data_IF_176622853714
#
_entry.id   IF_176622853714
#
_cell.length_a   1.000
_cell.length_b   1.000
_cell.length_c   1.000
_cell.angle_alpha   90.00
_cell.angle_beta   90.00
_cell.angle_gamma   90.00
#
_symmetry.space_group_name_H-M   'P 1'
#
loop_
_entity.id
_entity.type
_entity.pdbx_description
1 polymer ?
#
# COMPACT_ATOMS: atom_id res chain seq x y z
N UNK A 1 -4.15 34.74 -87.57
CA UNK A 1 -4.22 33.68 -86.65
C UNK A 1 -4.74 34.53 -85.49
N UNK A 2 -5.76 33.76 -84.93
CA UNK A 2 -6.21 33.77 -83.91
C UNK A 2 -5.66 33.48 -82.88
N UNK A 3 -5.44 34.36 -81.45
CA UNK A 3 -5.30 33.70 -80.44
C UNK A 3 -6.44 34.36 -78.93
N UNK A 4 -6.74 33.13 -78.71
CA UNK A 4 -7.87 32.48 -77.63
C UNK A 4 -7.74 33.44 -76.05
N UNK A 5 -9.48 33.96 -76.00
CA UNK A 5 -9.45 33.73 -74.37
C UNK A 5 -10.03 33.21 -73.92
N UNK A 6 -9.09 32.76 -72.52
CA UNK A 6 -9.37 31.98 -72.09
C UNK A 6 -9.66 32.56 -70.59
N UNK A 7 -11.23 32.65 -69.83
CA UNK A 7 -11.59 32.59 -69.12
C UNK A 7 -11.55 31.81 -68.05
N UNK A 8 -11.09 32.02 -66.97
CA UNK A 8 -10.55 31.21 -65.66
C UNK A 8 -12.27 31.36 -64.75
N UNK A 9 -12.83 30.27 -64.17
CA UNK A 9 -13.81 30.57 -63.26
C UNK A 9 -13.58 30.68 -61.79
N UNK A 10 -14.50 31.50 -61.50
CA UNK A 10 -14.20 32.20 -59.82
C UNK A 10 -14.91 30.85 -59.56
N UNK A 11 -14.38 29.79 -57.97
CA UNK A 11 -14.79 29.21 -57.53
C UNK A 11 -15.20 30.17 -56.07
N UNK A 12 -16.81 29.86 -55.99
CA UNK A 12 -17.37 30.85 -54.66
C UNK A 12 -16.91 29.24 -53.65
N UNK A 13 -16.22 29.58 -52.68
CA UNK A 13 -16.07 28.89 -51.67
C UNK A 13 -17.69 28.96 -50.70
N UNK A 14 -18.59 28.66 -50.35
CA UNK A 14 -19.77 28.46 -49.81
C UNK A 14 -19.13 27.33 -48.45
N UNK A 15 -18.55 28.58 -47.45
CA UNK A 15 -18.18 28.18 -45.64
C UNK A 15 -19.81 28.50 -45.22
N UNK A 16 -20.72 27.33 -44.94
CA UNK A 16 -21.67 27.37 -44.31
C UNK A 16 -22.01 25.63 -43.82
N UNK A 17 -21.42 25.24 -43.74
CA UNK A 17 -21.33 23.90 -43.30
C UNK A 17 -20.67 23.38 -41.64
N UNK A 18 -19.93 24.10 -41.64
CA UNK A 18 -19.24 23.91 -39.47
C UNK A 18 -19.70 24.29 -38.61
N UNK A 19 -20.83 24.91 -38.65
CA UNK A 19 -21.33 25.24 -37.29
C UNK A 19 -22.50 24.38 -36.65
N UNK A 20 -23.01 24.11 -37.44
CA UNK A 20 -23.89 22.43 -37.49
C UNK A 20 -23.26 21.38 -36.74
N UNK A 21 -22.46 21.07 -37.20
CA UNK A 21 -21.29 19.83 -36.73
C UNK A 21 -20.63 20.21 -35.29
N UNK A 22 -20.44 21.27 -34.97
CA UNK A 22 -19.80 22.15 -33.62
C UNK A 22 -20.97 21.61 -32.75
N UNK A 23 -22.23 21.93 -33.39
CA UNK A 23 -23.03 22.22 -31.89
C UNK A 23 -23.71 20.81 -31.49
N UNK A 24 -23.69 19.58 -32.21
CA UNK A 24 -23.78 18.60 -31.52
C UNK A 24 -23.13 17.65 -31.21
N UNK A 25 -21.51 18.05 -31.40
CA UNK A 25 -20.43 17.80 -30.63
C UNK A 25 -20.58 17.92 -29.21
N UNK A 26 -21.09 19.69 -29.23
CA UNK A 26 -21.01 20.07 -27.78
C UNK A 26 -22.13 19.93 -26.99
N UNK A 27 -23.37 19.30 -27.42
CA UNK A 27 -24.31 18.69 -26.62
C UNK A 27 -24.22 17.27 -26.36
N UNK A 28 -23.35 16.86 -27.18
CA UNK A 28 -23.15 15.26 -27.39
C UNK A 28 -21.89 15.22 -25.58
N UNK A 29 -21.09 15.94 -25.59
CA UNK A 29 -20.06 16.10 -24.35
C UNK A 29 -20.78 16.60 -23.10
N UNK A 30 -21.75 17.49 -23.25
CA UNK A 30 -22.35 18.34 -22.40
C UNK A 30 -23.23 17.01 -21.24
N UNK A 31 -24.42 15.96 -22.50
CA UNK A 31 -24.94 15.40 -22.03
C UNK A 31 -23.81 13.81 -21.39
N UNK A 32 -22.78 13.78 -22.11
CA UNK A 32 -22.22 12.45 -21.47
C UNK A 32 -21.68 13.43 -19.76
N UNK A 33 -21.00 14.39 -19.57
CA UNK A 33 -20.89 15.49 -18.43
C UNK A 33 -22.09 14.90 -17.65
N UNK A 34 -22.96 15.15 -17.48
CA UNK A 34 -23.91 15.31 -16.79
C UNK A 34 -24.90 13.76 -16.39
N UNK A 35 -24.57 12.70 -17.43
CA UNK A 35 -24.61 11.55 -17.35
C UNK A 35 -23.61 10.72 -16.52
N UNK A 36 -22.11 11.38 -16.22
CA UNK A 36 -21.07 10.45 -15.89
C UNK A 36 -21.47 11.51 -14.35
N UNK A 37 -21.56 12.87 -14.15
CA UNK A 37 -21.60 13.15 -12.40
C UNK A 37 -22.93 12.76 -11.85
N UNK A 38 -24.36 12.20 -12.44
CA UNK A 38 -24.93 11.57 -11.98
C UNK A 38 -24.80 10.28 -11.64
N UNK A 39 -24.01 9.48 -12.38
CA UNK A 39 -23.08 7.81 -11.79
C UNK A 39 -23.07 7.94 -10.75
N UNK A 40 -21.14 8.95 -10.69
CA UNK A 40 -21.35 9.10 -9.46
C UNK A 40 -21.72 9.91 -8.00
N UNK A 41 -22.89 10.87 -8.09
CA UNK A 41 -23.38 11.04 -7.43
C UNK A 41 -24.52 10.45 -6.75
N UNK A 42 -25.03 8.59 -7.36
CA UNK A 42 -25.48 7.92 -7.01
C UNK A 42 -24.90 6.51 -6.16
N UNK A 43 -23.70 6.66 -6.32
CA UNK A 43 -22.74 6.07 -4.78
C UNK A 43 -22.86 7.07 -3.49
N UNK A 44 -23.24 8.44 -3.80
CA UNK A 44 -23.01 9.32 -2.81
C UNK A 44 -24.02 9.03 -1.46
N UNK A 45 -23.41 9.27 0.01
CA UNK A 45 -24.17 8.68 1.20
C UNK A 45 -24.37 10.25 1.55
N UNK A 46 -25.55 10.94 2.51
CA UNK A 46 -26.25 11.43 3.41
C UNK A 46 -24.90 12.55 3.69
N UNK A 47 -23.94 11.98 4.17
CA UNK A 47 -22.60 12.83 4.74
C UNK A 47 -21.77 13.07 3.38
N UNK A 48 -22.29 12.35 2.36
CA UNK A 48 -20.73 13.38 1.26
C UNK A 48 -21.26 14.48 0.31
N UNK A 49 -22.77 14.81 0.55
CA UNK A 49 -23.03 15.85 0.51
C UNK A 49 -22.96 17.41 1.06
N UNK A 50 -22.10 17.57 1.78
CA UNK A 50 -22.23 17.97 2.84
C UNK A 50 -20.96 18.98 3.06
N UNK A 51 -19.86 18.55 1.99
CA UNK A 51 -18.09 19.01 1.74
C UNK A 51 -17.93 19.44 0.19
N UNK A 52 -18.20 20.01 -0.16
CA UNK A 52 -18.14 20.03 -2.09
C UNK A 52 -16.88 20.93 -2.31
N UNK A 53 -16.14 20.90 -1.22
CA UNK A 53 -14.61 21.88 -1.55
C UNK A 53 -13.39 20.88 -2.49
N UNK A 54 -13.23 21.15 -3.59
CA UNK A 54 -12.51 20.13 -4.58
C UNK A 54 -10.97 20.27 -4.03
N UNK A 55 -10.99 21.42 -3.79
CA UNK A 55 -9.32 22.01 -3.34
C UNK A 55 -9.38 21.58 -1.37
N UNK A 56 -10.15 21.14 -0.92
CA UNK A 56 -9.66 20.30 0.14
C UNK A 56 -9.69 18.93 -0.06
N UNK A 57 -10.62 18.37 -0.90
CA UNK A 57 -10.61 17.29 -1.46
C UNK A 57 -9.34 16.62 -1.96
N UNK A 58 -8.32 17.59 -2.84
CA UNK A 58 -7.39 17.12 -3.15
C UNK A 58 -6.70 17.14 -2.19
N UNK A 59 -6.32 17.71 -1.46
CA UNK A 59 -5.52 17.83 -0.29
C UNK A 59 -5.42 17.08 0.57
N UNK A 60 -7.02 16.30 0.90
CA UNK A 60 -6.82 15.34 1.72
C UNK A 60 -6.31 13.82 0.96
N UNK A 61 -6.84 13.73 -0.07
CA UNK A 61 -6.62 12.77 -1.34
C UNK A 61 -4.49 12.72 -1.55
N UNK A 62 -4.24 13.68 -1.57
CA UNK A 62 -2.91 13.61 -1.77
C UNK A 62 -2.00 13.14 -0.30
N UNK A 63 -2.93 14.00 0.96
CA UNK A 63 -1.47 13.99 1.83
C UNK A 63 -2.05 12.05 2.59
N UNK A 64 -3.37 11.91 1.98
CA UNK A 64 -3.75 10.19 1.87
C UNK A 64 -2.53 9.14 1.60
N UNK A 65 -2.26 9.88 -0.29
CA UNK A 65 -1.87 8.92 -0.88
C UNK A 65 -0.02 8.64 -0.52
N UNK A 66 0.34 9.89 -0.11
CA UNK A 66 1.53 10.32 1.02
C UNK A 66 1.98 9.17 1.84
N UNK A 67 1.10 9.38 2.56
CA UNK A 67 0.55 8.27 3.68
C UNK A 67 0.65 6.74 3.08
N UNK A 68 -0.07 6.14 2.48
CA UNK A 68 -0.40 5.23 2.02
C UNK A 68 1.04 4.82 1.34
N UNK A 69 1.43 5.74 0.93
CA UNK A 69 2.63 5.51 -0.15
C UNK A 69 3.74 4.88 1.01
N UNK A 70 4.30 5.94 1.86
CA UNK A 70 4.95 5.25 2.93
C UNK A 70 4.96 4.07 4.12
N UNK A 71 3.58 3.60 3.91
CA UNK A 71 3.00 2.22 4.29
C UNK A 71 3.40 1.21 3.84
N UNK A 72 3.31 1.73 2.74
CA UNK A 72 3.53 0.62 1.54
C UNK A 72 4.70 0.47 1.22
N UNK A 73 5.57 1.02 1.36
CA UNK A 73 7.18 1.33 1.19
C UNK A 73 7.96 0.09 2.91
N UNK A 74 7.38 0.38 3.91
CA UNK A 74 7.66 -0.56 4.65
C UNK A 74 7.02 -2.09 4.89
N UNK A 75 5.54 -1.96 4.77
CA UNK A 75 5.07 -3.71 4.21
C UNK A 75 5.58 -4.40 3.04
N UNK A 76 5.92 -3.65 1.87
CA UNK A 76 6.19 -4.52 1.21
C UNK A 76 7.78 -5.15 1.17
N UNK A 77 8.48 -4.84 1.65
CA UNK A 77 10.01 -5.51 2.28
C UNK A 77 9.52 -6.93 2.68
N UNK A 78 8.39 -7.39 3.46
CA UNK A 78 7.71 -8.53 3.77
C UNK A 78 7.04 -9.51 3.05
N UNK A 79 6.95 -8.94 1.86
CA UNK A 79 5.88 -9.77 0.57
C UNK A 79 6.89 -10.79 0.09
N UNK A 80 5.99 -11.99 0.35
CA UNK A 80 6.83 -12.60 -0.56
C UNK A 80 6.58 -13.00 -1.89
N UNK A 81 8.19 -12.86 -2.54
CA UNK A 81 7.93 -13.27 -4.29
C UNK A 81 6.83 -13.64 -4.60
N UNK A 82 6.86 -13.21 -6.04
CA UNK A 82 5.42 -14.62 -6.55
C UNK A 82 4.32 -15.05 -6.07
N UNK A 83 3.82 -14.83 -4.93
CA UNK A 83 2.51 -14.79 -3.94
C UNK A 83 1.17 -14.20 -4.38
N UNK A 84 1.31 -13.08 -5.30
CA UNK A 84 0.32 -12.57 -6.04
C UNK A 84 -0.49 -13.18 -6.61
N UNK A 85 -1.70 -13.41 -6.01
CA UNK A 85 -2.71 -13.90 -7.03
C UNK A 85 -3.38 -12.62 -7.47
N UNK A 86 -4.81 -12.16 -8.13
CA UNK A 86 -5.25 -11.26 -8.38
C UNK A 86 -5.75 -10.60 -7.60
N UNK A 87 -5.98 -11.26 -5.97
CA UNK A 87 -6.09 -9.90 -5.12
C UNK A 87 -5.94 -10.34 -3.43
N UNK A 88 -4.72 -11.18 -3.79
CA UNK A 88 -4.30 -11.50 -2.44
C UNK A 88 -2.54 -11.51 -2.75
N UNK A 89 -1.92 -10.79 -1.42
CA UNK A 89 -0.66 -11.29 -1.17
C UNK A 89 -0.49 -11.67 -0.25
N UNK A 90 1.10 -12.71 0.02
CA UNK A 90 1.22 -13.63 1.22
C UNK A 90 2.09 -12.77 1.75
N UNK A 91 2.64 -12.15 3.08
CA UNK A 91 3.36 -11.23 3.62
C UNK A 91 3.78 -12.16 4.52
N UNK A 92 5.11 -12.30 4.96
CA UNK A 92 6.18 -12.50 5.88
C UNK A 92 6.36 -11.99 6.97
N UNK A 93 6.37 -12.66 8.64
CA UNK A 93 7.25 -12.38 9.66
C UNK A 93 8.44 -12.87 10.35
N UNK A 94 9.00 -12.68 10.64
CA UNK A 94 10.15 -13.31 11.55
C UNK A 94 9.49 -13.55 13.23
N UNK A 95 9.11 -14.46 14.07
CA UNK A 95 8.88 -14.12 15.13
C UNK A 95 9.75 -14.65 16.21
N UNK A 96 10.11 -14.37 17.26
CA UNK A 96 11.26 -15.35 17.93
C UNK A 96 9.46 -15.76 19.41
N UNK A 97 10.14 -16.82 19.68
CA UNK A 97 9.00 -17.69 20.34
C UNK A 97 9.59 -17.90 21.56
N UNK A 98 11.28 -18.57 21.65
CA UNK A 98 11.51 -18.98 22.21
C UNK A 98 13.14 -18.72 22.42
N UNK A 99 13.56 -18.43 23.79
CA UNK A 99 15.34 -18.40 24.19
C UNK A 99 15.40 -19.75 25.13
N UNK A 100 16.67 -20.34 24.34
CA UNK A 100 17.36 -21.43 25.39
C UNK A 100 18.60 -20.81 25.65
N UNK A 101 18.70 -21.18 27.34
CA UNK A 101 20.27 -21.31 27.91
C UNK A 101 20.41 -22.46 28.42
N UNK A 102 21.82 -22.94 27.34
CA UNK A 102 22.35 -23.98 27.60
C UNK A 102 23.80 -24.00 28.16
N UNK A 103 23.94 -25.42 28.47
CA UNK A 103 25.55 -25.54 28.26
C UNK A 103 26.08 -26.38 27.94
N UNK A 104 27.00 -26.05 26.85
CA UNK A 104 27.49 -27.45 25.73
C UNK A 104 28.56 -27.36 26.60
N UNK A 105 29.85 -27.01 26.71
CA UNK A 105 30.70 -26.91 27.39
C UNK A 105 30.88 -26.67 29.09
N UNK A 106 31.34 -27.20 30.31
CA UNK A 106 31.90 -27.27 31.26
C UNK A 106 32.38 -25.32 31.13
N UNK A 107 31.71 -24.73 32.23
CA UNK A 107 32.35 -23.15 32.33
C UNK A 107 31.30 -22.18 31.17
N UNK A 108 30.67 -22.52 30.33
CA UNK A 108 30.00 -21.38 29.78
C UNK A 108 28.45 -22.12 29.24
N UNK A 109 28.06 -21.33 29.29
CA UNK A 109 26.29 -20.62 29.56
C UNK A 109 26.30 -19.91 28.03
N UNK A 110 25.36 -20.63 26.93
CA UNK A 110 25.27 -19.73 25.64
C UNK A 110 23.94 -19.99 25.79
N UNK A 111 23.07 -18.62 24.98
CA UNK A 111 21.94 -17.86 24.95
C UNK A 111 21.45 -18.26 23.44
N UNK A 112 20.46 -18.97 23.04
CA UNK A 112 19.77 -18.82 21.89
C UNK A 112 18.28 -18.61 21.58
N UNK A 113 18.29 -17.88 20.64
CA UNK A 113 16.70 -17.36 20.19
C UNK A 113 16.52 -18.29 19.43
N UNK A 114 15.34 -18.67 19.34
CA UNK A 114 14.41 -19.55 18.15
C UNK A 114 13.49 -18.76 17.33
N UNK A 115 13.52 -18.61 16.14
CA UNK A 115 12.72 -18.16 15.38
C UNK A 115 11.72 -18.55 13.79
N UNK A 116 10.66 -18.15 13.90
CA UNK A 116 9.92 -18.96 13.27
C UNK A 116 9.22 -17.89 12.11
N UNK A 117 9.69 -18.48 11.15
CA UNK A 117 8.90 -17.44 9.98
C UNK A 117 7.41 -17.81 10.22
N UNK A 118 6.71 -16.54 10.49
CA UNK A 118 4.91 -16.77 10.33
C UNK A 118 4.59 -15.93 8.78
N UNK A 119 3.33 -17.19 8.14
CA UNK A 119 3.04 -16.64 7.06
C UNK A 119 1.22 -15.84 6.89
N UNK A 120 1.18 -14.64 6.25
CA UNK A 120 -0.15 -14.48 6.52
C UNK A 120 -0.98 -13.77 5.08
N UNK A 121 -1.60 -14.09 4.57
CA UNK A 121 -2.03 -13.42 3.34
C UNK A 121 -3.42 -12.62 3.10
N UNK A 122 -3.36 -11.60 2.67
CA UNK A 122 -4.12 -10.05 2.94
C UNK A 122 -4.71 -10.21 1.81
N UNK A 123 -6.52 -9.39 1.57
CA UNK A 123 -6.83 -9.29 0.77
C UNK A 123 -6.17 -8.06 0.18
N UNK A 124 -5.73 -7.64 -0.87
CA UNK A 124 -5.01 -6.23 -1.60
C UNK A 124 -6.16 -5.85 -2.72
N UNK A 125 -7.07 -6.36 -3.05
CA UNK A 125 -7.82 -5.65 -4.18
C UNK A 125 -8.22 -4.60 -4.24
N UNK A 126 -8.03 -3.68 -3.28
CA UNK A 126 -8.17 -2.10 -2.86
C UNK A 126 -6.79 -1.66 -4.15
N UNK A 127 -5.82 -2.36 -3.63
CA UNK A 127 -4.60 -1.70 -4.36
C UNK A 127 -4.33 -2.32 -5.79
N UNK A 128 -5.51 -3.52 -6.83
CA UNK A 128 -4.77 -3.77 -7.71
C UNK A 128 -6.35 -3.07 -8.56
N UNK A 129 -7.48 -3.09 -7.71
CA UNK A 129 -8.64 -2.76 -8.64
C UNK A 129 -9.38 -1.51 -8.46
N UNK A 130 -9.23 -0.48 -9.37
CA UNK A 130 -10.47 0.71 -9.18
C UNK A 130 -11.95 -0.03 -9.18
N UNK A 131 -12.67 0.87 -8.19
CA UNK A 131 -13.91 0.95 -8.50
C UNK A 131 -14.72 0.92 -9.70
N UNK A 132 -15.33 0.47 -10.27
CA UNK A 132 -16.15 0.72 -12.12
C UNK A 132 -16.61 2.24 -11.49
N UNK A 133 -16.91 2.94 -10.91
CA UNK A 133 -17.32 4.42 -10.90
C UNK A 133 -15.92 5.55 -11.03
N UNK A 134 -14.81 5.10 -10.65
CA UNK A 134 -13.50 5.39 -11.04
C UNK A 134 -12.86 4.74 -12.26
N UNK A 135 -12.84 3.58 -12.56
CA UNK A 135 -12.44 2.78 -13.76
C UNK A 135 -12.90 3.54 -14.98
N UNK A 136 -13.76 4.60 -14.91
CA UNK A 136 -14.01 5.81 -16.26
C UNK A 136 -12.79 5.74 -17.15
N UNK A 137 -11.78 6.04 -16.30
CA UNK A 137 -10.74 6.70 -17.08
C UNK A 137 -9.33 5.86 -17.15
N UNK A 138 -8.61 5.27 -18.38
CA UNK A 138 -7.64 4.50 -18.62
C UNK A 138 -6.64 4.83 -17.47
N UNK A 139 -6.54 3.84 -16.20
CA UNK A 139 -4.81 4.39 -15.34
C UNK A 139 -3.73 3.58 -15.64
N UNK A 140 -2.93 3.96 -14.96
CA UNK A 140 -1.60 3.20 -15.44
C UNK A 140 -1.74 2.44 -14.28
N UNK A 141 -0.38 1.34 -14.41
CA UNK A 141 -0.18 0.62 -13.35
C UNK A 141 1.39 1.17 -12.90
N UNK A 142 1.56 1.19 -11.45
CA UNK A 142 3.03 1.25 -10.86
C UNK A 142 4.06 0.30 -12.13
N UNK A 143 4.66 1.00 -12.88
CA UNK A 143 5.86 -0.03 -13.69
C UNK A 143 7.17 -0.47 -12.16
N UNK A 144 7.45 -1.43 -13.11
CA UNK A 144 8.23 -2.53 -12.46
C UNK A 144 9.53 -1.81 -11.51
N UNK A 145 9.88 -2.30 -10.72
CA UNK A 145 10.32 -3.64 -9.95
C UNK A 145 9.03 -4.21 -8.88
N UNK A 146 8.34 -3.42 -8.63
CA UNK A 146 7.34 -4.09 -7.70
C UNK A 146 6.05 -3.94 -8.14
N UNK A 147 5.71 -5.05 -8.79
CA UNK A 147 4.36 -5.91 -9.49
C UNK A 147 3.46 -5.01 -10.17
N UNK A 148 3.52 -5.45 -11.52
CA UNK A 148 2.91 -4.84 -12.52
C UNK A 148 1.24 -4.40 -12.18
N UNK A 149 0.64 -4.71 -10.90
CA UNK A 149 -0.82 -4.67 -11.01
C UNK A 149 -1.48 -4.08 -10.23
N UNK A 150 -0.71 -2.94 -9.46
CA UNK A 150 -1.03 -1.98 -8.61
C UNK A 150 -1.22 -1.00 -9.15
N UNK A 151 -2.55 0.11 -9.10
CA UNK A 151 -3.25 1.34 -9.75
C UNK A 151 -1.92 2.90 -9.46
N UNK A 152 -1.64 2.92 -10.10
CA UNK A 152 -0.95 4.46 -9.73
C UNK A 152 -2.37 5.70 -9.43
N UNK A 153 -2.43 5.80 -8.45
CA UNK A 153 -3.68 6.84 -8.03
C UNK A 153 -2.80 8.04 -7.89
N UNK A 154 -1.58 8.61 -8.09
CA UNK A 154 -1.27 9.62 -8.29
C UNK A 154 -1.46 10.33 -9.83
N UNK A 155 -0.95 9.51 -10.13
CA UNK A 155 -1.02 9.33 -12.44
C UNK A 155 -2.28 9.32 -12.03
N UNK A 156 -3.50 8.87 -11.97
CA UNK A 156 -5.14 9.05 -11.64
C UNK A 156 -5.33 10.20 -11.20
N UNK A 157 -4.56 11.07 -9.71
CA UNK A 157 -5.23 12.13 -9.66
C UNK A 157 -5.28 13.44 -10.40
N UNK A 158 -3.27 13.09 -10.97
CA UNK A 158 -2.89 14.43 -12.03
C UNK A 158 -3.99 14.24 -13.39
N UNK A 159 -4.58 12.56 -13.46
CA UNK A 159 -5.70 12.74 -15.20
C UNK A 159 -7.44 13.37 -14.85
N UNK A 160 -7.30 12.92 -13.29
CA UNK A 160 -8.97 13.66 -12.77
C UNK A 160 -8.79 14.94 -12.98
N UNK A 161 -7.50 15.68 -12.62
CA UNK A 161 -7.13 17.72 -12.44
C UNK A 161 -8.05 17.94 -14.10
N UNK A 162 -8.01 17.20 -15.26
CA UNK A 162 -8.19 17.39 -16.30
C UNK A 162 -10.18 17.38 -16.40
N UNK A 163 -10.91 16.87 -15.90
CA UNK A 163 -12.25 16.98 -15.49
C UNK A 163 -13.11 18.14 -15.12
N UNK A 164 -14.15 18.87 -15.48
CA UNK A 164 -14.68 19.68 -15.32
C UNK A 164 -15.49 19.60 -14.29
N UNK A 165 -15.37 20.63 -13.35
CA UNK A 165 -15.67 20.82 -11.82
C UNK A 165 -17.44 19.77 -11.49
N UNK A 166 -18.17 19.78 -12.04
CA UNK A 166 -19.25 18.86 -12.06
C UNK A 166 -19.16 17.70 -11.74
N UNK A 167 -18.53 16.72 -12.44
CA UNK A 167 -17.37 15.36 -12.31
C UNK A 167 -15.77 15.51 -11.72
N UNK A 168 -15.69 16.35 -11.74
CA UNK A 168 -14.43 16.32 -10.71
C UNK A 168 -15.16 16.27 -9.42
N UNK A 169 -15.94 16.92 -9.06
CA UNK A 169 -15.99 17.08 -7.66
C UNK A 169 -16.74 15.28 -6.93
N UNK A 170 -17.61 14.96 -7.63
CA UNK A 170 -18.12 13.76 -7.23
C UNK A 170 -17.33 12.64 -7.96
N UNK A 171 -16.10 12.37 -8.94
CA UNK A 171 -14.91 12.06 -8.54
C UNK A 171 -14.40 12.08 -7.29
N UNK A 172 -13.52 12.82 -6.99
CA UNK A 172 -12.64 12.77 -5.81
C UNK A 172 -13.29 12.51 -4.62
N UNK A 173 -14.78 12.58 -4.30
CA UNK A 173 -15.43 11.43 -3.57
C UNK A 173 -15.44 10.48 -3.25
N UNK A 174 -15.46 10.06 -4.54
CA UNK A 174 -15.38 8.57 -4.61
C UNK A 174 -13.86 7.49 -4.47
N UNK A 175 -12.98 8.48 -5.37
CA UNK A 175 -11.31 7.93 -4.86
C UNK A 175 -11.06 8.60 -3.50
N UNK A 176 -11.85 9.05 -2.82
CA UNK A 176 -11.29 9.73 -0.73
C UNK A 176 -11.91 8.44 -0.60
N UNK A 177 -12.80 7.54 -1.16
CA UNK A 177 -13.55 7.00 -0.35
C UNK A 177 -13.02 5.33 -0.44
N UNK A 178 -12.20 5.21 -1.42
CA UNK A 178 -11.31 4.43 -2.33
C UNK A 178 -9.91 4.25 -1.28
N UNK A 179 -9.40 5.71 -1.72
CA UNK A 179 -8.21 5.59 -0.79
C UNK A 179 -8.31 5.38 0.30
N UNK A 180 -9.17 5.49 1.11
CA UNK A 180 -9.96 5.06 2.87
C UNK A 180 -9.89 3.76 3.03
N UNK A 181 -10.93 2.82 1.78
CA UNK A 181 -10.00 1.51 2.12
C UNK A 181 -9.03 0.71 1.66
N UNK A 182 -8.24 1.83 1.13
CA UNK A 182 -6.78 1.16 0.67
C UNK A 182 -5.89 1.25 2.21
N UNK A 183 -6.02 2.55 3.28
CA UNK A 183 -5.60 2.71 3.87
C UNK A 183 -5.83 2.03 5.14
N UNK A 184 -6.98 1.49 5.08
CA UNK A 184 -7.40 0.22 5.93
C UNK A 184 -6.77 -1.29 5.49
N UNK A 185 -6.76 -1.58 4.27
CA UNK A 185 -5.78 -2.77 4.11
C UNK A 185 -4.27 -2.69 4.70
N UNK A 186 -3.88 -1.45 4.22
CA UNK A 186 -2.28 -0.96 4.47
C UNK A 186 -1.97 -1.06 6.17
N UNK A 187 -2.94 -0.36 6.45
CA UNK A 187 -2.52 -0.32 8.40
C UNK A 187 -3.02 -2.13 9.00
N UNK A 188 -4.23 -2.52 8.61
CA UNK A 188 -4.42 -4.14 8.43
C UNK A 188 -2.72 -4.72 8.60
N UNK A 189 -2.57 -4.70 7.22
CA UNK A 189 -1.01 -5.53 7.06
C UNK A 189 0.12 -4.58 8.08
N UNK A 190 0.09 -3.53 8.39
CA UNK A 190 1.03 -2.95 9.04
C UNK A 190 0.98 -3.12 10.65
N UNK A 191 -0.05 -3.24 10.88
CA UNK A 191 -0.29 -3.52 12.68
C UNK A 191 0.16 -5.34 12.67
N UNK A 192 -0.31 -6.01 11.89
CA UNK A 192 -0.24 -6.84 11.77
C UNK A 192 1.93 -7.38 11.87
N UNK A 193 2.75 -6.61 10.72
CA UNK A 193 3.73 -7.08 11.06
C UNK A 193 4.49 -5.88 12.08
N UNK A 194 3.72 -4.97 12.68
CA UNK A 194 4.06 -4.40 13.71
C UNK A 194 3.99 -4.93 15.12
N UNK A 195 3.08 -6.04 15.34
CA UNK A 195 2.66 -6.71 16.51
C UNK A 195 4.16 -7.47 17.13
N UNK A 196 5.13 -7.96 16.34
CA UNK A 196 6.88 -7.73 16.03
C UNK A 196 7.78 -7.64 17.46
N UNK A 197 7.05 -6.13 17.44
CA UNK A 197 7.92 -5.40 17.94
C UNK A 197 8.81 -5.44 19.44
N UNK A 198 7.62 -5.94 19.88
CA UNK A 198 7.17 -6.05 21.28
C UNK A 198 8.46 -7.31 21.79
N UNK A 199 8.60 -8.48 21.33
CA UNK A 199 9.55 -9.39 21.85
C UNK A 199 10.98 -9.05 21.38
N UNK A 200 11.04 -8.69 19.82
CA UNK A 200 12.26 -8.44 19.07
C UNK A 200 13.05 -7.23 19.83
N UNK A 201 12.21 -6.20 20.82
CA UNK A 201 12.76 -4.99 21.11
C UNK A 201 13.45 -5.35 22.66
N UNK A 202 12.51 -6.34 23.18
CA UNK A 202 12.80 -6.88 24.35
C UNK A 202 14.31 -7.74 24.74
N UNK A 203 14.22 -8.84 23.31
CA UNK A 203 15.73 -9.43 23.23
C UNK A 203 16.90 -8.77 22.63
N UNK A 204 16.32 -7.75 21.75
CA UNK A 204 17.61 -6.65 21.73
C UNK A 204 18.05 -5.63 22.83
N UNK A 205 17.01 -4.89 23.98
CA UNK A 205 17.52 -4.83 25.07
C UNK A 205 18.02 -5.48 26.54
N UNK A 206 17.75 -6.79 26.62
CA UNK A 206 18.45 -7.80 27.31
C UNK A 206 19.87 -8.04 27.00
N UNK A 207 19.83 -8.31 25.47
CA UNK A 207 21.03 -8.85 25.43
C UNK A 207 22.13 -7.62 24.11
N UNK A 208 21.89 -6.86 24.01
CA UNK A 208 22.48 -6.06 23.30
C UNK A 208 22.46 -6.27 21.65
N UNK A 209 21.66 -7.14 21.54
CA UNK A 209 21.83 -7.62 20.14
C UNK A 209 20.98 -6.86 18.97
N UNK A 210 21.15 -6.75 17.70
CA UNK A 210 20.54 -5.96 16.92
C UNK A 210 19.77 -7.73 16.17
N UNK A 211 18.59 -7.89 15.65
CA UNK A 211 17.82 -8.26 15.62
C UNK A 211 16.86 -7.93 14.06
N UNK A 212 17.44 -6.80 13.33
CA UNK A 212 16.76 -6.28 11.98
C UNK A 212 17.19 -6.97 11.02
N UNK A 213 18.03 -8.31 10.84
CA UNK A 213 18.66 -8.59 9.71
C UNK A 213 18.61 -9.83 9.34
N UNK A 214 17.69 -10.51 9.82
CA UNK A 214 17.40 -12.23 9.86
C UNK A 214 16.43 -12.21 8.58
N UNK A 215 16.76 -12.96 7.42
CA UNK A 215 15.71 -13.63 6.20
C UNK A 215 16.15 -14.72 5.62
N UNK A 216 15.43 -15.60 5.71
CA UNK A 216 15.29 -17.20 5.69
C UNK A 216 15.29 -18.37 6.31
N UNK A 217 14.63 -18.92 6.80
CA UNK A 217 14.03 -20.35 7.07
C UNK A 217 13.68 -20.14 8.63
N UNK A 218 12.66 -21.23 9.46
CA UNK A 218 13.09 -21.40 10.80
C UNK A 218 14.91 -21.70 11.11
N UNK A 219 14.95 -20.65 11.70
CA UNK A 219 16.42 -20.94 12.77
C UNK A 219 16.83 -20.62 14.58
N UNK A 220 18.32 -20.75 14.86
CA UNK A 220 18.41 -20.43 15.74
C UNK A 220 19.37 -19.38 15.44
N UNK A 221 19.53 -18.30 16.46
CA UNK A 221 20.81 -17.34 16.44
C UNK A 221 20.72 -17.19 18.16
N UNK A 222 22.18 -17.39 18.25
CA UNK A 222 23.10 -16.84 19.25
C UNK A 222 22.81 -15.80 19.87
N UNK A 223 22.70 -15.18 20.86
CA UNK A 223 22.11 -14.01 21.15
C UNK A 223 23.91 -13.57 22.30
N UNK A 224 24.30 -14.76 23.24
CA UNK A 224 25.19 -13.99 24.38
C UNK A 224 25.82 -15.64 24.85
N UNK A 225 26.70 -15.27 25.23
CA UNK A 225 28.13 -16.16 25.44
C UNK A 225 28.17 -16.12 27.11
N UNK A 226 27.88 -16.19 28.31
CA UNK A 226 28.52 -16.35 29.20
C UNK A 226 29.47 -16.69 30.32
N UNK A 227 30.65 -16.87 31.60
CA UNK A 227 31.11 -17.87 31.76
C UNK A 227 30.33 -17.94 33.04
N UNK A 228 29.66 -19.11 33.52
CA UNK A 228 29.12 -19.92 34.93
C UNK A 228 29.48 -20.67 35.37
N UNK A 229 29.75 -21.30 36.44
CA UNK A 229 29.80 -22.90 37.27
C UNK A 229 28.68 -23.69 37.06
N UNK A 230 29.00 -24.98 37.22
CA UNK A 230 27.80 -25.98 36.91
C UNK A 230 27.27 -25.93 35.40
N UNK A 231 26.04 -27.19 35.37
CA UNK A 231 25.08 -27.19 34.32
C UNK A 231 24.18 -26.57 34.20
N UNK A 232 23.56 -25.59 33.62
CA UNK A 232 22.60 -24.75 33.17
C UNK A 232 21.23 -25.64 31.82
N UNK A 233 20.12 -25.63 31.96
CA UNK A 233 18.92 -25.85 31.01
C UNK A 233 17.94 -25.10 31.44
N UNK A 234 17.64 -24.26 30.72
CA UNK A 234 16.54 -23.91 30.79
C UNK A 234 15.79 -23.06 29.58
N UNK A 235 14.59 -22.79 29.15
CA UNK A 235 13.86 -22.49 28.10
C UNK A 235 12.72 -21.59 28.65
N UNK A 236 12.74 -20.26 27.66
CA UNK A 236 11.65 -18.97 28.17
C UNK A 236 10.84 -18.54 27.18
N UNK A 237 9.88 -18.76 26.78
CA UNK A 237 8.72 -18.29 26.25
C UNK A 237 8.54 -16.86 25.78
N UNK A 238 9.12 -15.73 25.59
CA UNK A 238 9.62 -14.79 25.22
C UNK A 238 8.16 -14.11 24.84
N UNK A 239 7.25 -14.81 23.95
CA UNK A 239 5.47 -14.59 23.76
C UNK A 239 5.38 -14.06 25.10
N UNK A 240 5.35 -14.93 25.99
CA UNK A 240 4.65 -14.34 27.59
C UNK A 240 5.48 -14.04 28.40
N UNK A 241 4.51 -12.68 28.93
CA UNK A 241 5.33 -11.30 29.77
C UNK A 241 5.90 -11.91 31.19
N UNK A 242 5.72 -13.19 31.61
CA UNK A 242 5.68 -13.73 33.04
C UNK A 242 7.16 -14.36 32.67
N UNK A 243 7.66 -15.12 31.12
CA UNK A 243 8.67 -15.64 31.52
C UNK A 243 10.04 -14.60 31.04
N UNK A 244 9.21 -13.54 30.30
CA UNK A 244 10.14 -12.52 30.09
C UNK A 244 10.83 -12.11 31.01
N UNK A 245 9.79 -12.05 32.11
CA UNK A 245 10.56 -11.68 33.55
C UNK A 245 11.30 -12.63 34.34
N UNK A 246 11.16 -14.06 34.20
CA UNK A 246 11.88 -14.63 34.52
C UNK A 246 13.20 -14.74 33.92
N UNK A 247 13.33 -14.52 32.39
CA UNK A 247 14.71 -14.50 32.00
C UNK A 247 15.29 -13.38 32.25
N UNK A 248 14.81 -12.42 32.37
CA UNK A 248 15.66 -11.07 32.68
C UNK A 248 15.84 -11.26 34.41
N UNK A 249 15.32 -12.03 35.64
CA UNK A 249 15.55 -12.54 36.78
C UNK A 249 17.31 -13.22 36.47
N UNK A 250 16.86 -14.57 35.59
CA UNK A 250 17.80 -14.74 35.12
C UNK A 250 19.24 -14.57 35.01
N UNK A 251 18.97 -13.32 33.89
CA UNK A 251 20.31 -12.68 33.28
C UNK A 251 21.04 -12.25 34.67
N UNK A 252 19.78 -11.15 36.22
CA UNK A 252 20.59 -10.83 36.72
C UNK A 252 21.40 -11.72 37.65
N UNK A 253 20.76 -12.51 37.72
CA UNK A 253 21.56 -13.85 38.78
C UNK A 253 22.84 -14.13 38.37
N UNK A 254 22.94 -14.04 36.95
CA UNK A 254 24.22 -14.94 36.26
C UNK A 254 25.54 -13.38 35.92
N UNK A 255 25.18 -12.37 35.78
CA UNK A 255 25.64 -11.03 35.41
C UNK A 255 26.26 -11.11 36.81
#
# INVERSE_FOLDING_TARGET
MMTSTHKRPRACLSDSNSTAAGGQLIQSVANARTNMAKRLKESWSATDRTNPDIERNLQVIRAMLALNSEIWERCKLHMEPFTISEDWATFQRQQFKVIRAGSHFAGELSFSAFYETEKKTFNIAPLCICPTNIAIFQFEYLSYPVNPRFVDFEALVERALLLHDDVLEPFLVELKKHIESIQVVLGTIEEWLHERLTVSDFIESSFGVDLTHTFGGSGERKLRTCRVSGSHVAEFQVVKESERMRLTKFLDFIS
#
